data_IF_722851892551
#
_entry.id   IF_722851892551
#
_cell.length_a   1.000
_cell.length_b   1.000
_cell.length_c   1.000
_cell.angle_alpha   90.00
_cell.angle_beta   90.00
_cell.angle_gamma   90.00
#
_symmetry.space_group_name_H-M   'P 1'
#
loop_
_entity.id
_entity.type
_entity.pdbx_description
1 polymer ?
#
# COMPACT_ATOMS: atom_id res chain seq x y z
N UNK A 1 47.41 67.78 57.74
CA UNK A 1 46.93 65.87 57.38
C UNK A 1 45.84 65.51 57.95
N UNK A 2 45.08 65.91 58.85
CA UNK A 2 43.23 64.29 58.68
C UNK A 2 42.48 65.24 57.49
N UNK A 3 42.19 66.09 57.51
CA UNK A 3 41.60 66.28 55.64
C UNK A 3 41.88 65.60 54.75
N UNK A 4 42.66 65.53 54.33
CA UNK A 4 43.25 64.55 53.42
C UNK A 4 43.05 62.59 53.48
N UNK A 5 42.88 62.53 54.71
CA UNK A 5 42.01 61.42 55.19
C UNK A 5 40.62 61.01 55.00
N UNK A 6 40.13 62.16 55.54
CA UNK A 6 38.80 62.02 55.03
C UNK A 6 38.30 61.80 53.82
N UNK A 7 38.83 63.03 52.64
CA UNK A 7 38.51 63.12 51.58
C UNK A 7 39.08 61.24 50.62
N UNK A 8 39.83 61.01 51.32
CA UNK A 8 40.31 59.45 50.82
C UNK A 8 39.06 58.25 51.33
N UNK A 9 38.75 58.32 52.48
CA UNK A 9 37.68 57.27 53.14
C UNK A 9 36.29 57.69 52.12
N UNK A 10 35.63 59.01 51.76
CA UNK A 10 34.97 59.52 51.13
C UNK A 10 35.44 58.69 49.37
N UNK A 11 36.48 58.93 48.88
CA UNK A 11 36.37 58.29 47.70
C UNK A 11 36.56 56.82 47.46
N UNK A 12 36.85 55.81 48.45
CA UNK A 12 36.84 54.99 48.77
C UNK A 12 35.73 54.25 48.91
N UNK A 13 35.32 54.53 49.76
CA UNK A 13 33.86 54.33 50.01
C UNK A 13 32.23 54.92 48.44
N UNK A 14 33.18 55.84 48.25
CA UNK A 14 32.10 55.53 46.48
C UNK A 14 32.85 54.97 45.41
N UNK A 15 33.76 54.54 45.05
CA UNK A 15 34.30 53.40 44.83
C UNK A 15 34.03 52.21 44.86
N UNK A 16 33.40 51.58 46.11
CA UNK A 16 33.35 50.44 46.47
C UNK A 16 31.93 50.64 46.16
N UNK A 17 31.11 51.57 46.30
CA UNK A 17 29.58 52.24 46.09
C UNK A 17 29.45 51.41 44.06
N UNK A 18 30.18 52.07 43.77
CA UNK A 18 30.55 51.93 42.34
C UNK A 18 30.73 50.57 41.61
N UNK A 19 31.59 50.09 42.54
CA UNK A 19 31.91 48.49 42.17
C UNK A 19 30.83 47.65 42.34
N UNK A 20 29.93 47.74 43.31
CA UNK A 20 28.55 46.93 44.09
C UNK A 20 27.69 47.44 42.91
N UNK A 21 27.56 48.08 42.34
CA UNK A 21 26.54 48.48 41.11
C UNK A 21 27.27 47.96 39.95
N UNK A 22 28.22 47.92 39.37
CA UNK A 22 29.05 47.21 38.22
C UNK A 22 28.56 45.81 38.68
N UNK A 23 28.95 45.05 39.66
CA UNK A 23 28.94 44.12 39.87
C UNK A 23 27.29 43.65 40.02
N UNK A 24 26.66 44.28 40.55
CA UNK A 24 24.90 43.95 40.42
C UNK A 24 24.55 44.00 38.65
N UNK A 25 25.08 44.95 38.17
CA UNK A 25 24.34 45.05 36.77
C UNK A 25 25.06 44.05 35.67
N UNK A 26 26.56 43.33 36.32
CA UNK A 26 26.83 42.14 35.48
C UNK A 26 26.41 40.91 35.67
N UNK A 27 26.19 40.63 37.32
CA UNK A 27 25.66 39.37 37.52
C UNK A 27 24.20 38.78 37.42
N UNK A 28 23.61 39.87 37.64
CA UNK A 28 21.76 39.77 37.60
C UNK A 28 21.23 40.44 36.57
N UNK A 29 21.71 41.53 35.97
CA UNK A 29 21.19 42.45 34.91
C UNK A 29 21.31 41.72 33.20
N UNK A 30 22.72 41.81 33.17
CA UNK A 30 23.05 41.21 32.34
C UNK A 30 22.80 40.12 31.38
N UNK A 31 22.32 39.12 32.02
CA UNK A 31 22.15 37.44 31.61
C UNK A 31 20.65 37.93 31.95
N UNK A 32 19.94 38.06 32.25
CA UNK A 32 18.40 38.39 32.38
C UNK A 32 17.93 39.20 31.02
N UNK A 33 18.89 40.59 30.39
CA UNK A 33 18.78 41.23 29.33
C UNK A 33 19.10 40.21 27.72
N UNK A 34 19.74 39.67 28.08
CA UNK A 34 20.38 38.69 27.52
C UNK A 34 19.35 37.65 26.88
N UNK A 35 18.98 36.91 28.01
CA UNK A 35 18.12 35.87 28.15
C UNK A 35 16.66 36.53 27.25
N UNK A 36 16.55 37.83 27.78
CA UNK A 36 15.11 38.42 27.08
C UNK A 36 15.45 38.63 25.69
N UNK A 37 16.55 39.08 25.29
CA UNK A 37 16.65 39.55 23.98
C UNK A 37 16.97 38.14 23.25
N UNK A 38 17.27 36.75 23.37
CA UNK A 38 17.00 35.72 23.13
C UNK A 38 15.99 35.29 22.78
N UNK A 39 15.34 35.49 23.98
CA UNK A 39 13.79 34.98 23.75
C UNK A 39 13.09 35.84 22.78
N UNK A 40 13.25 37.13 22.05
CA UNK A 40 12.27 38.10 21.44
C UNK A 40 13.14 37.85 20.19
N UNK A 41 14.12 37.46 20.10
CA UNK A 41 14.93 36.53 18.40
C UNK A 41 14.17 35.54 18.34
N UNK A 42 13.93 34.59 19.01
CA UNK A 42 13.34 33.33 18.55
C UNK A 42 11.61 33.86 18.45
N UNK A 43 11.08 34.61 19.30
CA UNK A 43 10.31 34.87 19.04
C UNK A 43 9.75 35.49 17.42
N UNK A 44 10.44 36.71 16.80
CA UNK A 44 11.06 37.38 15.36
C UNK A 44 11.37 36.13 14.33
N UNK A 45 11.68 35.62 14.48
CA UNK A 45 12.49 34.05 13.85
C UNK A 45 11.09 33.76 13.82
N UNK A 46 10.46 32.76 14.42
CA UNK A 46 8.82 32.09 14.70
C UNK A 46 7.83 33.01 13.73
N UNK A 47 8.00 34.36 13.88
CA UNK A 47 6.96 35.38 13.31
C UNK A 47 7.14 35.18 11.80
N UNK A 48 8.52 35.51 11.65
CA UNK A 48 8.78 35.11 9.90
C UNK A 48 9.13 33.62 9.45
N UNK A 49 9.04 32.74 9.98
CA UNK A 49 8.49 31.70 9.34
C UNK A 49 6.84 31.57 9.07
N UNK A 50 6.15 31.67 10.18
CA UNK A 50 4.94 31.75 9.80
C UNK A 50 4.32 32.59 8.79
N UNK A 51 4.67 33.66 8.85
CA UNK A 51 4.73 34.67 7.37
C UNK A 51 4.75 34.27 6.06
N UNK A 52 6.30 33.55 6.32
CA UNK A 52 6.81 33.23 5.04
C UNK A 52 5.98 32.17 4.37
N UNK A 53 5.47 30.75 5.18
CA UNK A 53 4.31 29.75 5.27
C UNK A 53 3.34 30.46 4.95
N UNK A 54 2.82 31.61 4.82
CA UNK A 54 1.32 32.06 4.60
C UNK A 54 0.57 31.46 6.01
N UNK A 55 1.00 30.99 7.09
CA UNK A 55 0.21 30.89 8.45
C UNK A 55 -0.71 32.05 8.54
N UNK A 56 -1.74 32.00 9.40
CA UNK A 56 -2.62 32.99 10.02
C UNK A 56 -1.51 32.94 11.26
N UNK A 57 -1.84 33.88 11.74
CA UNK A 57 -0.56 34.52 12.81
C UNK A 57 -1.78 34.79 14.15
N UNK A 58 -3.10 34.49 14.11
CA UNK A 58 -4.26 34.37 15.36
C UNK A 58 -3.85 33.10 15.53
N UNK A 59 -3.57 32.74 17.23
CA UNK A 59 -3.74 31.96 17.89
C UNK A 59 -5.48 30.96 17.53
N UNK A 60 -5.91 31.39 17.47
CA UNK A 60 -7.29 31.08 17.56
C UNK A 60 -8.03 30.39 16.17
N UNK A 61 -7.42 31.29 15.23
CA UNK A 61 -7.21 30.63 13.99
C UNK A 61 -6.39 29.48 13.35
N UNK A 62 -5.40 29.41 13.69
CA UNK A 62 -4.31 28.07 14.17
C UNK A 62 -5.20 27.18 15.09
N UNK A 63 -5.26 27.40 15.82
CA UNK A 63 -6.19 26.30 17.07
C UNK A 63 -7.88 25.69 16.19
N UNK A 64 -8.48 26.67 15.17
CA UNK A 64 -9.51 26.63 14.29
C UNK A 64 -8.85 25.43 13.32
N UNK A 65 -8.09 25.53 12.57
CA UNK A 65 -7.46 24.55 11.55
C UNK A 65 -7.08 23.37 12.11
N UNK A 66 -6.37 23.31 12.97
CA UNK A 66 -5.78 22.13 13.76
C UNK A 66 -6.79 21.85 14.42
N UNK A 67 -8.04 21.77 15.17
CA UNK A 67 -9.15 20.91 15.27
C UNK A 67 -10.02 20.91 13.98
N UNK A 68 -10.40 21.65 12.86
CA UNK A 68 -10.85 21.10 11.95
C UNK A 68 -9.79 19.99 11.07
N UNK A 69 -8.82 19.96 10.80
CA UNK A 69 -7.73 19.22 10.68
C UNK A 69 -7.87 17.55 11.66
N UNK A 70 -7.43 17.77 12.63
CA UNK A 70 -8.16 16.59 13.26
C UNK A 70 -9.32 16.16 13.13
N UNK A 71 -10.61 16.77 13.49
CA UNK A 71 -11.77 16.50 12.88
C UNK A 71 -12.05 15.81 11.81
N UNK A 72 -11.39 15.98 10.69
CA UNK A 72 -11.01 15.59 9.27
C UNK A 72 -10.21 14.10 9.44
N UNK A 73 -9.33 14.13 10.08
CA UNK A 73 -8.49 12.89 10.13
C UNK A 73 -8.68 12.04 11.14
N UNK A 74 -9.10 12.30 12.51
CA UNK A 74 -9.48 11.38 13.28
C UNK A 74 -10.65 11.50 14.12
N UNK A 75 -11.62 12.46 13.41
CA UNK A 75 -13.02 12.22 14.02
C UNK A 75 -13.76 11.24 13.24
N UNK A 76 -15.51 10.96 13.92
CA UNK A 76 -15.95 9.82 13.04
C UNK A 76 -16.27 9.51 11.89
N UNK A 77 -15.72 8.98 11.31
CA UNK A 77 -15.98 8.72 9.70
C UNK A 77 -14.66 9.49 9.10
N UNK A 78 -13.45 10.05 10.00
CA UNK A 78 -12.75 10.47 9.22
C UNK A 78 -11.76 9.96 8.37
N UNK A 79 -10.87 10.52 7.64
CA UNK A 79 -9.91 9.91 6.59
C UNK A 79 -8.79 8.49 7.25
N UNK A 80 -8.95 8.92 8.32
CA UNK A 80 -7.80 7.49 9.32
C UNK A 80 -8.79 5.97 9.53
N UNK A 81 -10.10 6.80 9.68
CA UNK A 81 -11.03 5.04 9.50
C UNK A 81 -11.16 4.63 8.49
N UNK A 82 -11.47 5.36 7.25
CA UNK A 82 -11.71 5.66 5.92
C UNK A 82 -10.37 4.27 5.40
N UNK A 83 -9.81 4.85 5.83
CA UNK A 83 -8.36 4.23 5.12
C UNK A 83 -8.16 3.48 5.74
N UNK A 84 -8.62 2.82 7.18
CA UNK A 84 -7.87 1.59 7.65
C UNK A 84 -9.13 0.53 7.09
N UNK A 85 -10.53 0.87 6.86
CA UNK A 85 -11.41 0.37 6.29
C UNK A 85 -10.76 -0.18 5.15
N UNK A 86 -10.42 1.04 4.26
CA UNK A 86 -10.40 0.83 2.72
C UNK A 86 -8.65 -0.45 2.94
N UNK A 87 -7.69 -0.26 3.29
CA UNK A 87 -6.72 -1.36 3.61
C UNK A 87 -7.00 -2.48 4.19
N UNK A 88 -8.48 -2.66 4.83
CA UNK A 88 -8.54 -3.86 5.28
C UNK A 88 -9.02 -4.40 4.34
N UNK A 89 -10.83 -4.25 3.98
CA UNK A 89 -11.02 -4.34 2.59
C UNK A 89 -10.14 -5.17 1.38
N UNK A 90 -9.26 -4.21 1.11
CA UNK A 90 -7.90 -4.31 0.00
C UNK A 90 -7.26 -5.78 0.01
N UNK A 91 -7.16 -5.84 1.74
CA UNK A 91 -5.94 -6.52 2.12
C UNK A 91 -6.61 -8.17 2.77
N UNK A 92 -7.89 -8.22 2.18
CA UNK A 92 -8.56 -8.91 2.85
C UNK A 92 -8.63 -10.54 2.74
N UNK A 93 -8.72 -10.93 1.40
CA UNK A 93 -7.93 -12.02 0.94
C UNK A 93 -7.22 -12.74 1.17
N UNK A 94 -5.50 -12.10 1.34
CA UNK A 94 -4.35 -12.74 1.84
C UNK A 94 -4.48 -12.99 3.14
N UNK A 95 -5.61 -11.75 4.21
CA UNK A 95 -5.04 -11.74 5.91
C UNK A 95 -5.93 -12.99 5.93
N UNK A 96 -7.12 -13.41 5.20
CA UNK A 96 -8.00 -15.04 5.41
C UNK A 96 -7.53 -15.81 4.68
N UNK A 97 -6.35 -16.09 3.84
CA UNK A 97 -5.84 -17.10 3.57
C UNK A 97 -4.71 -17.60 4.74
N UNK A 98 -3.60 -16.31 4.98
CA UNK A 98 -3.06 -15.97 6.13
C UNK A 98 -3.24 -16.78 7.24
N UNK A 99 -4.51 -16.46 7.85
CA UNK A 99 -5.21 -17.20 9.34
C UNK A 99 -5.31 -18.35 8.90
N UNK A 100 -5.66 -18.74 7.72
CA UNK A 100 -6.65 -19.98 7.16
C UNK A 100 -5.01 -21.16 7.69
N UNK A 101 -4.19 -20.80 7.24
CA UNK A 101 -2.97 -21.29 6.85
C UNK A 101 -2.34 -21.51 7.97
N UNK A 102 -3.10 -20.65 9.36
CA UNK A 102 -2.09 -20.70 10.91
C UNK A 102 -0.91 -19.83 10.91
N UNK A 103 -0.58 -18.70 10.13
CA UNK A 103 0.57 -18.06 9.86
C UNK A 103 -0.51 -16.75 10.93
N UNK A 104 -0.07 -16.52 12.22
CA UNK A 104 -0.38 -16.12 13.31
C UNK A 104 -0.63 -14.16 13.27
N UNK A 105 1.00 -13.78 12.11
CA UNK A 105 1.01 -12.63 12.00
C UNK A 105 1.74 -12.56 10.23
N UNK A 106 2.04 -11.42 9.75
CA UNK A 106 2.62 -11.18 8.35
C UNK A 106 3.94 -11.22 8.75
N UNK A 107 4.78 -10.78 9.89
CA UNK A 107 6.02 -10.95 10.20
C UNK A 107 6.32 -12.50 10.32
N UNK A 108 5.69 -13.00 10.74
CA UNK A 108 5.49 -14.98 11.10
C UNK A 108 5.77 -15.28 9.57
N UNK A 109 5.07 -15.19 9.02
CA UNK A 109 4.84 -15.20 7.77
C UNK A 109 5.87 -15.01 7.14
N UNK A 110 6.53 -13.90 6.75
CA UNK A 110 7.82 -13.09 6.30
C UNK A 110 8.95 -14.08 6.11
N UNK A 111 9.27 -14.77 7.57
CA UNK A 111 10.35 -15.01 7.95
C UNK A 111 10.33 -16.74 7.66
N UNK A 112 9.03 -17.04 8.32
CA UNK A 112 8.21 -18.63 8.27
C UNK A 112 8.12 -19.39 6.81
N UNK A 113 8.32 -18.78 5.64
CA UNK A 113 7.82 -19.49 4.66
C UNK A 113 9.18 -19.77 3.91
N UNK A 114 9.00 -21.32 4.02
CA UNK A 114 10.52 -21.99 3.45
C UNK A 114 10.03 -22.37 2.19
N UNK A 115 11.18 -22.31 0.96
CA UNK A 115 10.74 -22.89 -0.65
C UNK A 115 9.61 -24.09 -0.46
N UNK A 116 9.93 -24.96 0.21
CA UNK A 116 9.22 -26.49 -0.09
C UNK A 116 7.86 -26.31 0.11
N UNK A 117 7.53 -24.99 1.27
CA UNK A 117 6.30 -24.48 0.88
C UNK A 117 5.34 -24.22 -0.01
N UNK A 118 6.61 -23.21 -0.95
CA UNK A 118 6.13 -23.09 -1.59
C UNK A 118 5.52 -23.75 -3.10
N UNK A 119 6.87 -24.75 -3.10
CA UNK A 119 7.00 -25.86 -4.08
C UNK A 119 5.73 -26.61 -3.83
N UNK A 120 5.30 -27.01 -2.86
CA UNK A 120 3.86 -27.88 -2.85
C UNK A 120 2.75 -26.86 -3.10
N UNK A 121 2.62 -25.84 -2.39
CA UNK A 121 1.80 -25.16 -2.66
C UNK A 121 1.27 -24.74 -4.46
N UNK A 122 2.40 -24.58 -5.34
CA UNK A 122 2.63 -24.39 -6.67
C UNK A 122 2.43 -25.77 -7.09
N UNK A 123 2.62 -27.31 -6.57
CA UNK A 123 2.76 -28.66 -7.24
C UNK A 123 1.11 -28.83 -7.15
N UNK A 124 0.52 -28.38 -6.09
CA UNK A 124 -1.37 -28.32 -5.58
C UNK A 124 -1.99 -27.59 -6.13
N UNK A 125 -1.78 -26.26 -6.65
CA UNK A 125 -2.46 -25.63 -7.34
C UNK A 125 -2.24 -25.45 -9.05
N UNK A 126 -0.84 -26.42 -9.33
CA UNK A 126 -1.69 -26.77 -11.09
C UNK A 126 -1.97 -28.25 -11.31
N UNK A 127 -2.27 -28.75 -10.07
CA UNK A 127 -2.89 -30.20 -9.71
C UNK A 127 -4.81 -30.18 -9.75
N UNK A 128 -4.69 -28.61 -9.18
CA UNK A 128 -6.42 -28.25 -9.28
C UNK A 128 -6.93 -27.99 -10.42
N UNK A 129 -5.62 -27.07 -10.95
CA UNK A 129 -5.57 -26.29 -12.92
C UNK A 129 -5.90 -27.37 -13.69
N UNK A 130 -5.28 -28.33 -13.63
CA UNK A 130 -5.77 -29.57 -14.68
C UNK A 130 -6.45 -30.45 -14.49
N UNK A 131 -7.10 -30.36 -13.17
CA UNK A 131 -8.71 -31.26 -12.65
C UNK A 131 -9.51 -30.34 -13.48
N UNK A 132 -9.12 -29.52 -13.63
CA UNK A 132 -10.32 -28.21 -14.26
C UNK A 132 -10.19 -28.01 -15.51
N UNK A 133 -9.32 -28.59 -16.20
CA UNK A 133 -9.00 -28.38 -17.37
C UNK A 133 -8.32 -27.44 -18.03
N UNK A 134 -7.90 -26.23 -16.92
CA UNK A 134 -6.96 -25.28 -17.28
C UNK A 134 -5.38 -25.83 -17.46
N UNK A 135 -4.79 -25.61 -18.22
CA UNK A 135 -3.34 -26.09 -18.21
C UNK A 135 -1.78 -25.11 -18.49
N UNK A 136 -1.51 -24.37 -17.47
CA UNK A 136 -0.38 -23.83 -17.45
C UNK A 136 0.81 -23.91 -17.64
N UNK A 137 1.46 -23.41 -18.77
CA UNK A 137 2.93 -23.40 -19.07
C UNK A 137 3.38 -22.13 -17.85
N UNK A 138 4.63 -22.73 -17.71
CA UNK A 138 5.86 -21.71 -17.04
C UNK A 138 6.17 -20.59 -17.66
N UNK A 139 6.37 -20.56 -19.20
CA UNK A 139 6.36 -19.24 -19.97
C UNK A 139 5.32 -18.24 -20.03
N UNK A 140 3.93 -19.07 -20.23
CA UNK A 140 2.61 -17.72 -19.61
C UNK A 140 2.28 -17.42 -18.41
N UNK A 141 2.47 -18.34 -17.34
CA UNK A 141 2.55 -18.41 -15.91
C UNK A 141 3.62 -17.33 -15.07
N UNK A 142 4.98 -17.31 -16.07
CA UNK A 142 6.40 -16.69 -15.61
C UNK A 142 5.96 -17.26 -14.22
N UNK A 143 5.59 -18.31 -13.42
CA UNK A 143 6.14 -18.91 -12.47
C UNK A 143 6.70 -20.34 -12.88
N UNK A 144 6.78 -21.14 -11.93
CA UNK A 144 7.43 -22.62 -12.35
C UNK A 144 8.13 -23.21 -10.27
N UNK A 145 7.57 -24.24 -10.27
CA UNK A 145 8.64 -24.81 -9.34
C UNK A 145 10.36 -24.42 -8.90
N UNK A 146 11.12 -24.26 -10.00
CA UNK A 146 11.77 -23.93 -9.79
C UNK A 146 12.53 -22.16 -9.63
N UNK A 147 10.96 -21.42 -9.55
CA UNK A 147 11.46 -20.01 -9.63
C UNK A 147 12.36 -19.33 -8.37
N UNK A 148 13.19 -18.98 -8.32
CA UNK A 148 14.26 -18.16 -7.36
C UNK A 148 13.45 -17.15 -6.48
N UNK A 149 13.19 -16.53 -5.80
CA UNK A 149 12.84 -14.65 -4.95
C UNK A 149 13.84 -15.25 -4.30
N UNK A 150 14.51 -14.12 -3.68
CA UNK A 150 14.92 -13.49 -2.22
C UNK A 150 14.06 -13.64 -1.43
N UNK A 151 12.41 -13.83 -1.57
CA UNK A 151 11.80 -13.78 -0.84
C UNK A 151 10.55 -14.67 -0.97
N UNK A 152 10.43 -15.88 -0.65
CA UNK A 152 9.74 -17.04 -1.15
C UNK A 152 8.53 -16.39 -0.58
N UNK A 153 7.87 -15.66 0.15
CA UNK A 153 6.56 -15.54 0.39
C UNK A 153 6.01 -14.92 -0.44
N UNK A 154 6.91 -14.09 -1.47
CA UNK A 154 6.15 -13.47 -2.72
C UNK A 154 5.90 -14.56 -3.48
N UNK A 155 6.53 -15.36 -4.16
CA UNK A 155 5.99 -16.62 -4.83
C UNK A 155 4.91 -17.01 -4.51
N UNK A 156 4.59 -17.55 -2.63
CA UNK A 156 3.75 -18.01 -2.45
C UNK A 156 2.20 -17.15 -2.18
N UNK A 157 2.29 -16.13 -2.36
CA UNK A 157 1.56 -14.48 -2.39
C UNK A 157 0.72 -14.73 -4.06
N UNK A 158 1.86 -14.70 -4.86
CA UNK A 158 1.76 -14.75 -6.40
C UNK A 158 0.74 -16.11 -6.29
N UNK A 159 1.29 -17.23 -5.95
CA UNK A 159 0.74 -18.69 -5.95
C UNK A 159 -1.06 -18.93 -5.41
N UNK A 160 -0.98 -17.86 -4.32
CA UNK A 160 -2.70 -18.02 -3.55
C UNK A 160 -3.42 -17.05 -4.43
N UNK A 161 -2.71 -15.79 -5.21
CA UNK A 161 -3.68 -15.04 -5.51
C UNK A 161 -4.10 -15.50 -7.44
N UNK A 162 -3.12 -16.06 -7.60
CA UNK A 162 -3.47 -17.07 -9.08
C UNK A 162 -4.45 -17.94 -9.25
N UNK A 163 -4.44 -18.88 -8.16
CA UNK A 163 -5.42 -20.04 -7.57
C UNK A 163 -7.04 -19.82 -7.48
N UNK A 164 -6.60 -18.49 -6.50
CA UNK A 164 -7.88 -17.95 -6.20
C UNK A 164 -8.78 -17.61 -7.08
N UNK A 165 -8.20 -16.16 -7.82
CA UNK A 165 -8.64 -15.94 -9.39
C UNK A 165 -8.72 -16.56 -10.43
N UNK A 166 -8.18 -18.15 -10.72
CA UNK A 166 -8.69 -18.86 -11.60
C UNK A 166 -9.77 -19.56 -11.15
N UNK A 167 -10.17 -20.19 -9.54
CA UNK A 167 -10.79 -20.36 -9.06
C UNK A 167 -12.49 -19.43 -9.14
N UNK A 168 -11.92 -18.21 -9.01
CA UNK A 168 -13.42 -17.57 -9.30
C UNK A 168 -14.10 -17.46 -10.67
N UNK A 169 -12.94 -17.41 -11.34
CA UNK A 169 -13.11 -17.34 -13.11
C UNK A 169 -13.91 -19.05 -13.48
N UNK A 170 -13.84 -19.67 -13.01
CA UNK A 170 -14.02 -21.26 -13.26
C UNK A 170 -15.48 -21.33 -12.75
N UNK A 171 -15.92 -21.06 -11.28
CA UNK A 171 -16.88 -20.80 -10.76
C UNK A 171 -17.73 -19.67 -11.05
N UNK A 172 -17.79 -19.39 -11.64
CA UNK A 172 -18.33 -18.11 -12.68
C UNK A 172 -18.78 -18.50 -14.09
N UNK A 173 -18.07 -19.66 -14.64
CA UNK A 173 -18.72 -20.23 -15.54
C UNK A 173 -17.84 -19.81 -16.84
N UNK A 174 -16.87 -19.26 -16.40
CA UNK A 174 -15.72 -18.71 -17.72
C UNK A 174 -14.60 -19.65 -18.16
N UNK A 175 -14.59 -19.68 -19.40
CA UNK A 175 -13.34 -20.24 -20.11
C UNK A 175 -12.54 -19.73 -20.03
N UNK A 176 -11.17 -20.59 -19.58
CA UNK A 176 -9.77 -19.54 -19.89
C UNK A 176 -9.15 -19.70 -21.34
N UNK A 177 -9.52 -18.48 -22.02
CA UNK A 177 -8.55 -18.43 -23.48
C UNK A 177 -7.37 -19.11 -23.26
N UNK A 178 -6.93 -19.80 -24.57
CA UNK A 178 -5.19 -20.53 -24.76
C UNK A 178 -4.43 -19.46 -25.50
N UNK A 179 -3.11 -19.59 -25.52
CA UNK A 179 -1.90 -19.11 -26.17
C UNK A 179 -1.66 -19.89 -27.69
N UNK A 180 -2.05 -19.76 -28.90
CA UNK A 180 -2.16 -19.77 -30.20
C UNK A 180 -0.89 -20.90 -30.65
N UNK A 181 0.26 -20.43 -30.04
CA UNK A 181 1.98 -20.90 -30.15
C UNK A 181 2.42 -21.58 -29.26
N UNK A 182 2.22 -21.41 -27.49
CA UNK A 182 2.64 -21.99 -26.21
C UNK A 182 1.80 -23.04 -25.89
N UNK A 183 2.43 -23.95 -25.67
CA UNK A 183 1.30 -25.61 -25.02
C UNK A 183 2.09 -25.57 -23.69
N UNK A 184 1.23 -26.00 -23.10
CA UNK A 184 1.69 -26.30 -21.60
C UNK A 184 1.90 -28.49 -21.17
N UNK A 185 2.91 -28.88 -20.94
CA UNK A 185 2.87 -30.45 -20.54
C UNK A 185 2.18 -30.55 -19.68
N UNK A 186 1.12 -31.45 -19.79
CA UNK A 186 0.38 -32.11 -18.42
C UNK A 186 0.79 -32.92 -17.69
N UNK A 187 0.53 -33.35 -16.56
CA UNK A 187 1.04 -34.38 -15.66
C UNK A 187 1.27 -35.71 -16.36
N UNK A 188 0.62 -35.83 -17.32
CA UNK A 188 0.32 -37.36 -18.08
C UNK A 188 0.97 -36.95 -19.49
N UNK A 189 1.63 -35.70 -19.55
CA UNK A 189 2.62 -35.90 -20.23
C UNK A 189 2.30 -35.52 -21.77
N UNK A 190 1.11 -35.30 -21.87
CA UNK A 190 0.64 -34.90 -23.26
C UNK A 190 0.35 -32.93 -23.31
N UNK A 191 0.54 -32.99 -24.45
CA UNK A 191 1.19 -31.17 -24.85
C UNK A 191 -0.44 -30.68 -24.93
N UNK A 192 -0.90 -29.76 -24.47
CA UNK A 192 -1.96 -28.78 -24.68
C UNK A 192 -2.24 -27.46 -24.58
N UNK A 193 -2.84 -26.70 -25.09
CA UNK A 193 -2.42 -25.07 -25.40
C UNK A 193 -2.21 -24.55 -24.02
N UNK A 194 -1.96 -23.81 -23.87
CA UNK A 194 -1.41 -23.24 -22.44
C UNK A 194 -2.73 -22.28 -22.18
N UNK A 195 -3.53 -22.10 -21.12
CA UNK A 195 -4.30 -20.48 -20.57
C UNK A 195 -3.21 -19.60 -20.35
N UNK A 196 -4.14 -18.44 -20.89
CA UNK A 196 -3.86 -16.87 -20.67
C UNK A 196 -3.52 -16.37 -19.11
N UNK A 197 -2.74 -17.29 -18.49
CA UNK A 197 -3.33 -16.67 -17.03
C UNK A 197 -1.27 -16.53 -16.78
N UNK A 198 -1.11 -15.33 -16.41
CA UNK A 198 0.13 -14.16 -16.41
C UNK A 198 0.31 -13.74 -15.00
N UNK A 199 1.30 -14.17 -13.86
CA UNK A 199 1.59 -13.63 -13.16
C UNK A 199 2.16 -12.12 -13.75
N UNK A 200 2.27 -11.28 -12.83
CA UNK A 200 2.82 -10.24 -13.40
C UNK A 200 4.09 -9.59 -11.89
N UNK A 201 4.94 -9.15 -11.83
CA UNK A 201 5.72 -8.95 -11.49
C UNK A 201 5.28 -7.75 -9.83
N UNK A 202 5.55 -8.37 -8.95
CA UNK A 202 4.93 -7.55 -7.52
C UNK A 202 5.36 -6.38 -7.58
N UNK A 203 4.60 -4.99 -7.58
CA UNK A 203 4.80 -3.97 -6.69
C UNK A 203 4.76 -3.64 -5.38
N UNK A 204 5.79 -3.19 -4.71
CA UNK A 204 5.96 -2.94 -3.69
C UNK A 204 6.09 -1.18 -3.58
N UNK A 205 4.96 -0.60 -2.23
CA UNK A 205 4.38 0.81 -1.78
C UNK A 205 5.35 1.16 -0.71
N UNK A 206 6.13 1.59 -0.76
CA UNK A 206 6.89 2.84 0.78
C UNK A 206 5.95 3.88 0.61
N UNK A 207 6.68 4.24 2.05
CA UNK A 207 6.65 5.89 2.08
C UNK A 207 7.69 6.56 1.37
N UNK A 208 9.04 6.15 1.56
CA UNK A 208 9.57 6.62 1.19
C UNK A 208 10.13 6.30 -0.61
N UNK A 209 10.05 7.28 -1.32
CA UNK A 209 10.23 7.22 -2.67
C UNK A 209 11.38 6.73 -3.66
N UNK A 210 12.40 6.80 -2.92
CA UNK A 210 14.00 6.79 -3.63
C UNK A 210 14.58 5.60 -2.69
N UNK A 211 14.06 4.90 -2.02
CA UNK A 211 14.48 3.28 -1.39
C UNK A 211 13.38 2.44 -0.70
N UNK A 212 12.72 1.74 -1.14
CA UNK A 212 11.18 1.05 -0.66
C UNK A 212 12.16 -0.33 0.06
N UNK A 213 12.93 0.24 1.38
CA UNK A 213 13.61 -0.78 2.49
C UNK A 213 12.21 -1.79 2.94
N UNK A 214 11.52 -1.18 3.44
CA UNK A 214 10.54 -2.46 3.77
C UNK A 214 9.13 -1.65 3.38
N UNK A 215 8.57 -2.75 2.81
CA UNK A 215 7.19 -1.76 1.95
C UNK A 215 5.96 -2.01 2.79
N UNK A 216 5.45 -0.88 2.75
CA UNK A 216 4.20 -0.60 3.36
C UNK A 216 3.05 -1.51 2.90
N UNK A 217 2.95 -1.52 1.70
CA UNK A 217 1.63 -2.07 0.80
C UNK A 217 2.57 -3.01 -0.08
N UNK A 218 2.01 -4.35 -0.45
CA UNK A 218 2.38 -5.19 -1.48
C UNK A 218 1.33 -5.85 -2.60
N UNK A 219 1.21 -5.30 -3.79
CA UNK A 219 0.59 -5.66 -4.67
C UNK A 219 0.71 -6.55 -5.42
N UNK A 220 0.02 -7.62 -6.17
CA UNK A 220 0.04 -9.16 -6.64
C UNK A 220 -0.35 -8.95 -7.68
N UNK A 221 -0.30 -8.56 -9.24
CA UNK A 221 -0.95 -8.52 -10.44
C UNK A 221 -0.78 -9.63 -11.04
N UNK A 222 -2.36 -9.97 -11.33
CA UNK A 222 -2.79 -11.30 -12.25
C UNK A 222 -2.99 -10.98 -13.71
N UNK A 223 -2.71 -11.10 -14.61
CA UNK A 223 -3.54 -10.81 -15.68
C UNK A 223 -4.19 -12.21 -16.24
N UNK A 224 -5.34 -12.28 -16.40
CA UNK A 224 -6.14 -13.74 -16.99
C UNK A 224 -6.96 -12.95 -18.63
N UNK A 225 -6.82 -13.98 -19.64
CA UNK A 225 -7.72 -14.16 -20.57
C UNK A 225 -8.51 -14.81 -21.17
N UNK A 226 -9.76 -14.70 -20.47
CA UNK A 226 -11.43 -15.46 -20.33
C UNK A 226 -12.16 -15.33 -21.61
N UNK A 227 -13.06 -16.09 -21.59
CA UNK A 227 -14.50 -16.14 -22.58
C UNK A 227 -15.16 -16.72 -22.36
N UNK A 228 -16.60 -15.84 -22.29
CA UNK A 228 -17.51 -16.15 -21.83
C UNK A 228 -19.01 -15.80 -22.24
N UNK A 229 -20.18 -16.05 -21.81
CA UNK A 229 -21.79 -14.80 -21.52
C UNK A 229 -21.13 -13.74 -20.90
N UNK A 230 -21.83 -12.74 -21.55
CA UNK A 230 -22.29 -11.88 -20.63
C UNK A 230 -22.47 -11.49 -19.21
N UNK A 231 -23.45 -12.76 -19.34
CA UNK A 231 -23.85 -12.72 -17.59
C UNK A 231 -23.22 -13.86 -16.58
N UNK A 232 -22.11 -14.35 -17.14
CA UNK A 232 -20.86 -15.09 -16.71
C UNK A 232 -19.75 -14.19 -16.28
N UNK A 233 -19.79 -13.40 -17.14
CA UNK A 233 -18.14 -12.18 -17.06
C UNK A 233 -18.94 -11.53 -15.71
N UNK A 234 -20.08 -10.80 -15.47
CA UNK A 234 -20.67 -10.16 -14.67
C UNK A 234 -20.86 -10.59 -13.38
N UNK A 235 -21.24 -12.19 -13.22
CA UNK A 235 -21.10 -12.83 -12.14
C UNK A 235 -19.34 -12.43 -11.36
N UNK A 236 -18.63 -13.15 -12.54
CA UNK A 236 -17.25 -13.23 -12.07
C UNK A 236 -16.83 -11.68 -11.63
N UNK A 237 -16.91 -10.35 -12.01
CA UNK A 237 -16.52 -8.89 -11.55
C UNK A 237 -17.54 -9.08 -10.17
N UNK A 238 -18.83 -9.30 -10.40
CA UNK A 238 -19.23 -9.31 -8.89
C UNK A 238 -18.34 -9.78 -7.69
N UNK A 239 -17.89 -11.44 -7.98
CA UNK A 239 -16.93 -12.02 -7.00
C UNK A 239 -16.01 -11.78 -6.75
N UNK A 240 -15.62 -10.84 -7.33
CA UNK A 240 -14.23 -9.87 -7.38
C UNK A 240 -14.44 -9.09 -5.81
N UNK A 241 -15.72 -8.90 -5.61
CA UNK A 241 -15.87 -7.95 -3.91
C UNK A 241 -16.71 -8.68 -3.36
N UNK A 242 -16.15 -9.87 -3.21
CA UNK A 242 -17.02 -10.44 -2.19
C UNK A 242 -16.38 -10.19 -0.76
N UNK A 243 -17.24 -9.87 0.31
CA UNK A 243 -16.77 -9.84 1.55
C UNK A 243 -15.25 -10.77 1.99
N UNK A 244 -14.77 -11.12 2.10
CA UNK A 244 -13.07 -11.35 2.69
C UNK A 244 -12.57 -12.06 1.33
N UNK A 245 -13.00 -11.30 0.01
CA UNK A 245 -12.25 -11.92 -1.19
C UNK A 245 -12.33 -10.43 -2.06
N UNK A 246 -11.38 -9.49 -1.80
CA UNK A 246 -11.49 -8.54 -2.53
C UNK A 246 -10.16 -8.61 -3.33
N UNK A 247 -10.37 -8.24 -4.72
CA UNK A 247 -9.64 -7.94 -5.68
C UNK A 247 -9.37 -6.83 -6.75
N UNK A 248 -8.90 -5.53 -6.25
CA UNK A 248 -8.42 -5.08 -7.41
C UNK A 248 -8.43 -4.75 -8.60
N UNK A 249 -9.74 -4.53 -9.44
CA UNK A 249 -9.50 -4.46 -11.27
C UNK A 249 -8.56 -3.33 -11.50
N UNK A 250 -7.58 -3.51 -11.83
CA UNK A 250 -5.95 -2.33 -12.44
C UNK A 250 -6.49 -2.39 -14.13
N UNK A 251 -7.46 -2.79 -14.98
CA UNK A 251 -7.76 -2.73 -16.15
C UNK A 251 -8.58 -3.84 -16.47
N UNK A 252 -9.34 -4.05 -17.58
CA UNK A 252 -10.03 -5.18 -18.09
C UNK A 252 -10.03 -4.82 -19.78
N UNK A 253 -10.25 -5.28 -20.69
CA UNK A 253 -10.49 -5.13 -21.95
C UNK A 253 -11.78 -6.26 -22.44
N UNK A 254 -12.57 -5.61 -23.05
CA UNK A 254 -13.65 -6.55 -23.48
C UNK A 254 -13.75 -6.72 -25.32
N UNK A 255 -13.53 -7.84 -26.19
CA UNK A 255 -13.39 -8.16 -27.57
C UNK A 255 -15.19 -8.66 -27.78
N UNK A 256 -16.05 -8.27 -28.16
CA UNK A 256 -17.12 -8.93 -28.75
C UNK A 256 -16.55 -9.90 -30.04
N UNK A 257 -16.38 -11.16 -29.96
CA UNK A 257 -16.79 -12.22 -31.25
C UNK A 257 -18.50 -11.60 -32.09
N UNK A 258 -18.25 -12.03 -32.89
CA UNK A 258 -19.31 -12.06 -33.96
C UNK A 258 -19.77 -12.97 -33.58
N UNK A 259 -21.33 -13.79 -33.56
CA UNK A 259 -22.17 -14.25 -33.31
C UNK A 259 -21.91 -15.95 -33.96
N UNK A 260 -21.55 -16.88 -33.60
CA UNK A 260 -21.18 -17.88 -34.48
C UNK A 260 -22.83 -18.40 -34.86
N UNK A 261 -24.57 -17.98 -34.79
CA UNK A 261 -25.53 -18.20 -35.31
C UNK A 261 -25.91 -16.58 -35.68
N UNK A 262 -26.72 -16.62 -36.69
CA UNK A 262 -27.47 -15.62 -36.79
C UNK A 262 -28.55 -14.76 -36.71
N UNK A 263 -28.65 -15.83 -35.45
CA UNK A 263 -30.23 -15.46 -34.50
C UNK A 263 -30.46 -14.56 -33.98
N UNK A 264 -31.22 -13.39 -34.79
CA UNK A 264 -31.56 -12.38 -34.26
C UNK A 264 -32.66 -12.35 -32.55
N UNK A 265 -32.51 -11.39 -31.90
CA UNK A 265 -33.06 -11.20 -30.43
C UNK A 265 -34.81 -10.76 -30.76
N UNK A 266 -35.48 -11.04 -30.06
CA UNK A 266 -36.95 -10.55 -30.27
C UNK A 266 -36.84 -9.41 -30.60
N UNK A 267 -35.56 -7.96 -30.42
CA UNK A 267 -35.94 -7.06 -31.57
C UNK A 267 -35.19 -6.61 -32.69
N UNK A 268 -35.17 -7.87 -33.07
CA UNK A 268 -34.21 -8.32 -34.48
C UNK A 268 -32.89 -7.55 -34.81
N UNK A 269 -32.03 -7.67 -33.42
CA UNK A 269 -30.82 -7.07 -33.08
C UNK A 269 -29.76 -8.61 -33.48
N UNK A 270 -28.78 -9.14 -33.71
CA UNK A 270 -28.04 -9.81 -33.83
C UNK A 270 -28.06 -10.23 -32.04
N UNK A 271 -27.76 -11.64 -31.71
CA UNK A 271 -27.70 -11.98 -30.34
C UNK A 271 -25.65 -11.59 -30.50
N UNK A 272 -25.71 -10.85 -28.83
CA UNK A 272 -24.56 -10.95 -28.98
C UNK A 272 -23.71 -12.46 -28.55
N UNK A 273 -22.44 -12.65 -29.67
CA UNK A 273 -21.97 -13.60 -29.53
C UNK A 273 -21.03 -13.81 -28.38
N UNK A 274 -20.20 -15.14 -27.80
CA UNK A 274 -19.03 -14.79 -27.07
C UNK A 274 -18.19 -13.74 -26.47
N UNK A 275 -18.12 -13.48 -25.28
CA UNK A 275 -17.07 -12.51 -25.34
C UNK A 275 -15.75 -12.11 -24.78
N UNK A 276 -14.87 -12.03 -25.38
CA UNK A 276 -13.29 -12.65 -24.90
C UNK A 276 -13.11 -11.02 -23.77
N UNK A 277 -12.77 -11.38 -22.59
CA UNK A 277 -12.51 -10.84 -21.50
C UNK A 277 -10.62 -10.79 -20.98
N UNK A 278 -10.02 -9.84 -21.57
CA UNK A 278 -8.44 -9.77 -21.00
C UNK A 278 -8.75 -8.85 -19.44
N UNK A 279 -8.30 -9.30 -18.68
CA UNK A 279 -8.32 -8.82 -16.78
C UNK A 279 -6.82 -8.48 -16.45
N UNK A 280 -6.29 -7.44 -15.65
CA UNK A 280 -5.65 -7.14 -14.73
C UNK A 280 -6.31 -6.85 -13.27
N UNK A 281 -6.02 -7.93 -12.41
CA UNK A 281 -6.72 -7.80 -11.17
C UNK A 281 -4.97 -8.05 -10.34
N UNK A 282 -5.22 -7.42 -8.99
CA UNK A 282 -4.28 -7.57 -7.74
C UNK A 282 -4.90 -7.72 -6.47
N UNK A 283 -4.43 -8.94 -5.92
CA UNK A 283 -4.41 -8.62 -4.79
C UNK A 283 -3.53 -7.56 -3.87
N UNK A 284 -3.68 -7.52 -2.61
CA UNK A 284 -2.79 -6.59 -1.64
C UNK A 284 -2.69 -6.81 -0.53
N UNK A 285 -1.48 -7.00 0.13
CA UNK A 285 -0.93 -7.54 1.50
C UNK A 285 -0.17 -6.29 2.21
N UNK A 286 -0.97 -5.68 3.20
CA UNK A 286 -0.30 -5.04 4.02
C UNK A 286 0.87 -5.41 5.02
N UNK A 287 2.09 -4.75 4.50
CA UNK A 287 3.45 -5.75 5.43
C UNK A 287 3.71 -5.23 6.63
N UNK A 288 2.72 -3.82 6.98
CA UNK A 288 3.27 -3.45 8.30
C UNK A 288 2.13 -2.77 8.86
#
# INVERSE_FOLDING_TARGET
MRFLKVHKMLLAGLLTCLALLLLGYWLLLRPRIDELRGGYGEMVARENRLKKAKWPMDSDSLKAILEANKSRLSGKGGLQSASKEGLSLACSMLSTKLSERGFGSVSDFRSGVMNSLYQQDFSEMLTSFESQGVFVSPEVLKLSVSSKSRYNYQLLLQCWTVETLVGQALRSGLTFRTHDSIEATSLEGKRRPAALVTALPIRAYGIEQKKVVEPYLLEIPVRLGLSGSLESMKAFLSSLNERGKFFGVLGFEFIGLPPNDASGDEDGMLKAGELQLNIECASYLQVK
#
